data_IF_325455412327
#
_entry.id   IF_325455412327
#
_cell.length_a   1.000
_cell.length_b   1.000
_cell.length_c   1.000
_cell.angle_alpha   90.00
_cell.angle_beta   90.00
_cell.angle_gamma   90.00
#
_symmetry.space_group_name_H-M   'P 1'
#
loop_
_entity.id
_entity.type
_entity.pdbx_description
1 polymer ?
#
# COMPACT_ATOMS: atom_id res chain seq x y z
N UNK A 1 -2.95 -4.26 -16.69
CA UNK A 1 -4.26 -4.27 -15.65
C UNK A 1 -4.58 -2.80 -16.31
N UNK A 2 -6.06 -2.93 -16.72
CA UNK A 2 -6.28 -1.86 -17.44
C UNK A 2 -7.12 -1.30 -15.93
N UNK A 3 -7.94 0.04 -16.19
CA UNK A 3 -8.64 1.19 -14.68
C UNK A 3 -9.82 -0.19 -14.48
N UNK A 4 -10.41 -0.31 -15.72
CA UNK A 4 -12.05 -1.06 -15.63
C UNK A 4 -11.62 -2.32 -15.10
N UNK A 5 -10.55 -2.81 -15.08
CA UNK A 5 -9.93 -4.51 -14.34
C UNK A 5 -10.11 -4.14 -13.07
N UNK A 6 -9.43 -2.55 -12.53
CA UNK A 6 -9.11 -2.31 -11.24
C UNK A 6 -10.42 -1.77 -10.64
N UNK A 7 -11.40 -1.21 -11.21
CA UNK A 7 -12.71 -1.15 -10.56
C UNK A 7 -13.17 -2.92 -10.56
N UNK A 8 -13.34 -3.59 -11.00
CA UNK A 8 -13.82 -4.86 -11.16
C UNK A 8 -13.57 -5.14 -10.03
N UNK A 9 -11.90 -5.08 -9.67
CA UNK A 9 -11.39 -5.82 -8.30
C UNK A 9 -11.79 -5.07 -7.45
N UNK A 10 -11.82 -3.96 -6.99
CA UNK A 10 -12.37 -2.52 -5.78
C UNK A 10 -13.92 -2.76 -5.60
N UNK A 11 -14.95 -2.90 -6.96
CA UNK A 11 -15.93 -3.17 -6.47
C UNK A 11 -16.59 -2.28 -7.21
N UNK A 12 -16.33 -1.04 -7.25
CA UNK A 12 -16.76 0.47 -7.68
C UNK A 12 -15.98 1.32 -8.25
N UNK A 13 -15.99 2.20 -9.27
CA UNK A 13 -15.45 3.45 -9.48
C UNK A 13 -15.62 4.71 -8.07
N UNK A 14 -14.72 5.21 -8.19
CA UNK A 14 -14.54 5.85 -6.84
C UNK A 14 -12.96 7.24 -7.11
N UNK A 15 -13.20 8.49 -6.26
CA UNK A 15 -11.44 9.12 -7.00
C UNK A 15 -10.71 8.87 -5.97
N UNK A 16 -10.77 8.38 -4.69
CA UNK A 16 -9.41 7.50 -4.46
C UNK A 16 -8.89 6.23 -5.04
N UNK A 17 -9.73 5.55 -5.57
CA UNK A 17 -9.21 4.87 -6.83
C UNK A 17 -8.74 4.73 -7.90
N UNK A 18 -9.02 5.84 -8.54
CA UNK A 18 -8.55 6.68 -9.97
C UNK A 18 -7.26 7.49 -9.43
N UNK A 19 -7.01 8.27 -8.08
CA UNK A 19 -6.07 8.78 -7.79
C UNK A 19 -4.89 8.50 -7.55
N UNK A 20 -4.98 6.54 -6.72
CA UNK A 20 -4.13 5.47 -6.98
C UNK A 20 -3.66 5.06 -8.11
N UNK A 21 -4.46 4.88 -9.01
CA UNK A 21 -4.39 4.39 -10.29
C UNK A 21 -3.33 4.97 -11.09
N UNK A 22 -3.99 6.81 -11.20
CA UNK A 22 -2.79 7.66 -11.50
C UNK A 22 -1.40 7.59 -10.89
N UNK A 23 -1.23 7.47 -9.86
CA UNK A 23 0.02 7.32 -8.65
C UNK A 23 0.77 5.98 -9.36
N UNK A 24 0.31 5.16 -9.41
CA UNK A 24 0.44 3.80 -9.30
C UNK A 24 1.32 3.80 -10.95
N UNK A 25 0.97 4.29 -12.06
CA UNK A 25 0.85 4.09 -13.30
C UNK A 25 2.29 5.11 -13.82
N UNK A 26 2.05 6.54 -13.24
CA UNK A 26 3.13 7.57 -13.32
C UNK A 26 4.72 7.13 -12.47
N UNK A 27 4.56 6.39 -11.48
CA UNK A 27 5.41 5.73 -10.66
C UNK A 27 6.27 4.53 -11.30
N UNK A 28 5.32 3.71 -12.21
CA UNK A 28 5.80 2.59 -12.96
C UNK A 28 6.19 3.41 -14.30
N UNK A 29 5.86 3.92 -15.05
CA UNK A 29 6.07 4.59 -16.02
C UNK A 29 7.92 5.62 -15.77
N UNK A 30 7.18 6.41 -14.80
CA UNK A 30 8.73 7.19 -14.39
C UNK A 30 9.80 6.21 -14.65
N UNK A 31 9.61 4.98 -13.19
CA UNK A 31 10.97 3.96 -13.62
C UNK A 31 11.11 3.11 -14.28
N UNK A 32 10.25 2.97 -15.51
CA UNK A 32 10.43 1.89 -16.59
C UNK A 32 10.34 0.75 -16.39
N UNK A 33 8.93 0.99 -15.37
CA UNK A 33 8.99 -1.33 -15.12
C UNK A 33 7.34 -1.43 -15.37
N UNK A 34 7.74 -2.78 -15.67
CA UNK A 34 6.47 -3.74 -15.26
C UNK A 34 6.15 -3.76 -14.39
N UNK A 35 4.72 -4.61 -14.19
CA UNK A 35 3.69 -5.40 -13.25
C UNK A 35 4.92 -6.57 -12.57
N UNK A 36 5.35 -6.17 -11.33
CA UNK A 36 6.05 -7.29 -10.72
C UNK A 36 5.28 -8.63 -10.44
N UNK A 37 5.65 -10.04 -10.93
CA UNK A 37 5.20 -11.37 -10.41
C UNK A 37 5.56 -11.69 -8.94
N UNK A 38 6.90 -11.30 -8.61
CA UNK A 38 6.68 -11.46 -7.00
C UNK A 38 7.49 -10.33 -6.46
N UNK A 39 8.61 -10.24 -5.40
CA UNK A 39 9.22 -9.24 -5.05
C UNK A 39 10.10 -8.42 -5.36
N UNK A 40 10.35 -8.66 -6.78
CA UNK A 40 10.87 -7.70 -7.66
C UNK A 40 10.73 -5.81 -7.35
N UNK A 41 10.03 -5.90 -7.07
CA UNK A 41 9.21 -4.10 -6.55
C UNK A 41 8.41 -4.25 -5.09
N UNK A 42 9.06 -3.15 -4.18
CA UNK A 42 8.12 -3.01 -3.00
C UNK A 42 7.84 -1.89 -3.45
N UNK A 43 6.48 -1.79 -2.66
CA UNK A 43 5.43 -0.80 -2.48
C UNK A 43 5.49 0.14 -0.83
N UNK A 44 5.51 1.15 -0.98
CA UNK A 44 5.08 1.72 0.64
C UNK A 44 4.21 2.73 0.40
N UNK A 45 2.99 2.22 1.47
CA UNK A 45 1.86 3.37 1.18
C UNK A 45 1.78 4.11 2.65
N UNK A 46 1.62 5.32 2.61
CA UNK A 46 1.26 5.96 3.65
C UNK A 46 -0.12 6.21 4.09
N UNK A 47 -0.95 5.73 3.14
CA UNK A 47 -2.00 5.84 3.90
C UNK A 47 -3.20 4.04 3.39
N UNK A 48 -4.17 4.34 3.74
CA UNK A 48 -5.17 2.94 3.58
C UNK A 48 -6.29 3.08 3.19
N UNK A 49 -6.31 3.99 2.23
CA UNK A 49 -7.63 4.21 1.24
C UNK A 49 -7.91 3.62 -0.58
N UNK A 50 -8.98 3.77 -0.82
CA UNK A 50 -9.42 2.53 -2.09
C UNK A 50 -7.76 3.14 -3.00
N UNK A 51 -6.82 3.52 -3.08
CA UNK A 51 -6.31 3.77 -3.91
C UNK A 51 -4.91 2.57 -3.91
N UNK A 52 -4.74 2.53 -2.94
CA UNK A 52 -3.69 1.16 -2.08
C UNK A 52 -4.39 0.12 -3.13
N UNK A 53 -5.47 -0.06 -3.56
CA UNK A 53 -6.10 -1.42 -4.54
C UNK A 53 -5.76 -1.46 -5.63
N UNK A 54 -5.75 -0.08 -6.18
CA UNK A 54 -4.98 0.16 -7.48
C UNK A 54 -3.46 0.25 -7.58
N UNK A 55 -2.93 0.31 -6.60
CA UNK A 55 -1.42 0.23 -6.41
C UNK A 55 -1.24 -1.32 -6.42
N UNK A 56 -2.00 -1.78 -5.91
CA UNK A 56 -1.37 -3.22 -5.83
C UNK A 56 -1.66 -4.34 -7.05
N UNK A 57 -2.56 -3.49 -7.97
CA UNK A 57 -3.41 -4.33 -8.85
C UNK A 57 -2.20 -3.78 -10.43
N UNK A 58 -1.66 -2.71 -9.89
CA UNK A 58 -0.76 -2.32 -11.03
C UNK A 58 0.55 -2.43 -10.88
N UNK A 59 1.09 -2.34 -9.86
CA UNK A 59 2.51 -2.92 -9.54
C UNK A 59 2.51 -4.15 -9.57
N UNK A 60 1.67 -4.81 -9.01
CA UNK A 60 1.52 -6.38 -8.18
C UNK A 60 2.74 -6.76 -7.25
N UNK A 61 2.95 -5.48 -6.00
CA UNK A 61 3.17 -5.76 -5.12
C UNK A 61 1.44 -5.49 -3.85
N UNK A 62 1.38 -6.71 -3.44
CA UNK A 62 0.74 -7.01 -2.16
C UNK A 62 0.64 -7.11 -1.04
N UNK A 63 0.03 -7.20 -0.26
CA UNK A 63 0.23 -7.15 1.36
C UNK A 63 0.58 -8.60 1.50
N UNK A 64 -0.15 -9.54 0.89
CA UNK A 64 -0.02 -11.03 1.75
C UNK A 64 1.38 -11.79 1.06
N UNK A 65 2.01 -10.44 0.06
CA UNK A 65 3.18 -11.40 -0.49
C UNK A 65 4.76 -10.67 0.33
N UNK A 66 3.91 -9.28 0.98
CA UNK A 66 4.71 -8.99 2.04
C UNK A 66 5.58 -7.91 1.34
N UNK A 67 5.73 -7.71 0.08
CA UNK A 67 6.34 -6.73 -0.52
C UNK A 67 5.64 -5.12 -1.00
N UNK A 68 4.67 -4.86 0.20
CA UNK A 68 3.12 -3.61 0.18
C UNK A 68 3.33 -3.59 1.96
N UNK A 69 4.26 -2.68 2.01
CA UNK A 69 4.67 -1.85 3.32
C UNK A 69 3.44 -0.89 3.59
N UNK A 70 2.99 -0.76 4.84
CA UNK A 70 2.09 0.40 5.49
C UNK A 70 3.01 0.72 6.65
N UNK A 71 3.14 2.33 6.13
CA UNK A 71 3.12 3.33 7.03
C UNK A 71 2.06 4.47 7.16
N UNK A 72 0.91 4.30 8.33
CA UNK A 72 -0.02 5.17 8.50
C UNK A 72 0.29 6.42 9.06
N UNK A 73 1.00 7.30 8.00
CA UNK A 73 0.62 8.91 8.15
C UNK A 73 0.00 9.77 7.75
N UNK A 74 -1.26 8.52 7.03
CA UNK A 74 -2.65 9.31 6.55
C UNK A 74 -2.16 10.09 5.35
N UNK A 75 -0.92 10.36 4.63
CA UNK A 75 -1.03 11.23 3.15
C UNK A 75 -1.60 9.91 2.00
N UNK A 76 -1.63 11.24 0.89
CA UNK A 76 -1.71 10.28 0.12
C UNK A 76 -0.87 10.25 -0.77
N UNK A 77 0.38 9.56 -0.69
CA UNK A 77 1.55 9.15 -1.14
C UNK A 77 1.92 7.79 -1.14
N UNK A 78 2.52 7.30 -1.95
CA UNK A 78 3.19 6.17 -3.06
C UNK A 78 4.61 5.68 -2.82
N UNK A 79 5.40 5.09 -2.28
CA UNK A 79 6.91 4.90 -2.80
C UNK A 79 7.00 3.64 -3.42
N UNK A 80 7.64 3.51 -4.73
CA UNK A 80 7.72 2.14 -5.32
C UNK A 80 9.01 2.24 -5.71
N UNK A 81 9.90 1.29 -4.94
CA UNK A 81 11.29 0.39 -5.07
C UNK A 81 11.80 -0.52 -5.83
N UNK A 82 12.42 -0.53 -7.01
CA UNK A 82 12.75 -1.53 -7.27
C UNK A 82 13.98 -1.80 -7.39
N UNK A 83 14.54 -3.55 -6.99
CA UNK A 83 15.29 -3.95 -5.99
C UNK A 83 16.46 -4.25 -6.72
N UNK A 84 16.39 -4.78 -7.90
CA UNK A 84 17.05 -4.98 -9.44
C UNK A 84 18.01 -3.09 -9.36
N UNK A 85 17.07 -2.24 -10.08
CA UNK A 85 18.08 -1.69 -10.16
C UNK A 85 18.43 -0.02 -8.96
N UNK A 86 17.84 -0.95 -7.55
CA UNK A 86 18.53 -0.06 -6.53
C UNK A 86 17.89 1.46 -6.54
N UNK A 87 16.51 1.50 -7.37
CA UNK A 87 16.11 2.90 -7.86
C UNK A 87 14.58 2.77 -7.06
N UNK A 88 14.09 4.00 -6.84
CA UNK A 88 12.85 4.32 -6.29
C UNK A 88 12.15 5.52 -6.70
N UNK A 89 10.73 5.83 -6.53
CA UNK A 89 10.15 6.73 -6.69
C UNK A 89 9.20 7.23 -5.65
N UNK A 90 8.84 8.43 -5.24
CA UNK A 90 7.90 8.82 -4.21
C UNK A 90 6.74 9.54 -4.77
N UNK A 91 5.79 9.68 -5.21
CA UNK A 91 5.06 10.03 -5.68
C UNK A 91 3.35 10.86 -4.74
N UNK A 92 3.18 11.76 -4.38
CA UNK A 92 2.37 12.45 -3.73
C UNK A 92 1.60 13.15 -4.71
N UNK A 93 -0.13 12.70 -4.26
CA UNK A 93 -1.26 13.49 -5.16
C UNK A 93 -1.47 15.15 -4.02
N UNK A 94 -1.28 16.18 -4.97
CA UNK A 94 -1.60 17.08 -4.29
C UNK A 94 -2.91 17.72 -4.89
N UNK A 95 -3.27 17.18 -6.15
CA UNK A 95 -4.40 17.72 -6.66
C UNK A 95 -4.37 19.18 -7.59
N UNK A 96 -3.48 19.94 -7.37
CA UNK A 96 -3.31 20.67 -7.46
C UNK A 96 -4.79 21.82 -8.66
N UNK A 97 -4.39 20.83 -9.88
CA UNK A 97 -4.94 20.94 -11.24
C UNK A 97 -7.03 20.68 -11.06
N UNK A 98 -7.10 20.01 -10.06
CA UNK A 98 -8.27 19.70 -9.71
C UNK A 98 -9.28 21.23 -9.10
N UNK A 99 -10.17 21.53 -10.07
CA UNK A 99 -11.80 22.46 -9.73
C UNK A 99 -12.21 22.13 -8.34
N UNK A 100 -12.30 22.89 -7.17
CA UNK A 100 -12.87 22.65 -5.79
C UNK A 100 -14.28 22.00 -6.23
N UNK A 101 -15.06 22.88 -7.41
CA UNK A 101 -16.74 22.78 -7.38
C UNK A 101 -16.74 21.15 -7.79
N UNK A 102 -15.71 19.95 -8.28
CA UNK A 102 -16.25 19.03 -8.34
C UNK A 102 -16.20 18.22 -6.83
N UNK A 103 -15.74 18.71 -5.90
CA UNK A 103 -15.91 17.97 -4.25
C UNK A 103 -16.90 17.11 -4.41
N UNK A 104 -17.60 17.81 -4.43
CA UNK A 104 -19.18 16.95 -4.56
C UNK A 104 -19.98 16.22 -5.60
N UNK A 105 -18.92 16.06 -6.48
CA UNK A 105 -20.09 15.07 -7.91
C UNK A 105 -18.53 13.95 -7.80
N UNK A 106 -18.95 12.97 -6.91
CA UNK A 106 -17.69 11.88 -7.01
C UNK A 106 -17.19 11.41 -8.25
N UNK A 107 -18.14 11.29 -9.32
CA UNK A 107 -17.80 11.10 -10.89
C UNK A 107 -17.06 11.74 -11.30
N UNK A 108 -17.95 13.06 -11.36
CA UNK A 108 -16.76 14.16 -12.39
C UNK A 108 -15.52 14.30 -11.24
N UNK A 109 -15.17 13.99 -10.60
CA UNK A 109 -13.92 14.31 -9.82
C UNK A 109 -12.70 13.04 -10.15
N UNK A 110 -13.67 11.69 -10.30
CA UNK A 110 -13.01 10.76 -10.62
C UNK A 110 -12.14 10.62 -11.66
N UNK A 111 -13.32 11.75 -12.75
CA UNK A 111 -13.26 11.28 -14.70
C UNK A 111 -12.26 13.23 -14.65
N UNK A 112 -12.40 13.90 -14.06
CA UNK A 112 -11.33 14.79 -14.24
C UNK A 112 -10.03 14.48 -13.49
N UNK A 113 -9.74 13.53 -12.39
CA UNK A 113 -8.55 12.72 -12.24
C UNK A 113 -7.68 11.89 -13.05
N UNK A 114 -8.55 11.02 -13.65
CA UNK A 114 -8.20 10.20 -14.71
C UNK A 114 -7.66 11.02 -15.83
N UNK A 115 -8.28 12.26 -16.44
CA UNK A 115 -7.69 12.92 -17.29
C UNK A 115 -7.15 14.32 -17.25
N UNK A 116 -6.69 14.54 -15.83
CA UNK A 116 -5.85 15.53 -15.52
C UNK A 116 -4.34 15.13 -16.01
N UNK A 117 -3.67 16.44 -16.52
CA UNK A 117 -1.89 16.05 -16.78
C UNK A 117 -1.38 16.23 -15.19
N UNK A 118 -0.21 14.91 -15.63
CA UNK A 118 0.58 14.17 -14.09
C UNK A 118 0.75 15.58 -13.43
N UNK A 119 1.86 16.30 -13.78
CA UNK A 119 2.55 17.38 -13.05
C UNK A 119 0.89 18.43 -12.54
N UNK A 120 -0.30 18.23 -12.94
CA UNK A 120 -1.15 19.52 -12.52
C UNK A 120 -1.63 18.61 -11.12
N UNK A 121 -1.38 17.08 -10.61
CA UNK A 121 -2.24 16.29 -9.72
C UNK A 121 -1.40 15.82 -8.83
N UNK A 122 -0.21 15.09 -9.62
CA UNK A 122 1.33 14.99 -8.68
C UNK A 122 2.62 15.69 -9.01
N UNK A 123 3.31 15.10 -7.52
CA UNK A 123 4.73 15.18 -7.55
C UNK A 123 5.64 14.01 -7.37
N UNK A 124 6.34 14.36 -8.40
CA UNK A 124 7.11 12.93 -8.61
C UNK A 124 8.61 12.89 -7.95
N UNK A 125 8.90 12.30 -6.91
CA UNK A 125 10.22 12.72 -6.51
C UNK A 125 11.20 11.20 -6.97
N UNK A 126 12.82 11.22 -7.26
CA UNK A 126 13.19 9.96 -6.80
C UNK A 126 13.81 9.83 -5.54
N UNK A 127 13.76 8.93 -4.69
CA UNK A 127 14.17 8.55 -3.82
C UNK A 127 15.46 7.68 -3.33
N UNK A 128 16.08 7.89 -2.23
CA UNK A 128 17.33 6.42 -2.27
C UNK A 128 16.55 6.30 -0.85
N UNK A 129 16.53 4.96 -0.67
CA UNK A 129 16.20 4.41 1.08
C UNK A 129 16.54 3.07 1.06
N UNK A 130 17.10 2.70 2.08
CA UNK A 130 17.66 1.64 2.43
C UNK A 130 16.38 0.07 1.86
N UNK A 131 17.26 -0.33 1.07
CA UNK A 131 16.60 -1.75 0.71
C UNK A 131 15.25 -2.19 1.59
N UNK A 132 14.36 -2.62 1.33
CA UNK A 132 13.20 -3.20 2.19
C UNK A 132 13.71 -4.94 2.30
N UNK A 133 13.92 -5.34 3.17
CA UNK A 133 13.75 -6.62 3.70
C UNK A 133 12.70 -7.32 2.80
N UNK A 134 13.42 -8.50 2.10
CA UNK A 134 12.89 -9.63 1.20
C UNK A 134 11.83 -10.19 2.27
N UNK A 135 10.59 -10.81 1.53
CA UNK A 135 9.70 -11.73 2.93
C UNK A 135 10.06 -12.50 3.48
N UNK A 136 10.04 -12.85 4.37
CA UNK A 136 10.64 -14.57 5.49
C UNK A 136 9.32 -15.42 5.60
N UNK A 137 9.64 -16.45 5.07
CA UNK A 137 8.95 -17.80 5.87
C UNK A 137 9.36 -17.99 7.70
N UNK A 138 8.11 -17.55 8.29
CA UNK A 138 7.92 -17.54 9.54
C UNK A 138 8.21 -18.82 9.95
N UNK A 139 8.62 -19.16 10.77
CA UNK A 139 7.67 -20.24 12.18
C UNK A 139 6.51 -20.07 12.61
N UNK A 140 5.70 -20.63 13.35
CA UNK A 140 4.25 -20.77 14.02
C UNK A 140 4.94 -21.33 15.61
N UNK A 141 4.67 -20.49 16.27
CA UNK A 141 4.24 -21.36 17.53
C UNK A 141 2.96 -21.03 18.36
N UNK A 142 2.95 -22.15 19.26
CA UNK A 142 1.23 -21.74 19.68
C UNK A 142 1.36 -21.10 20.86
N UNK A 143 0.07 -20.41 20.72
CA UNK A 143 -0.25 -19.09 22.09
C UNK A 143 -0.53 -20.31 23.30
N UNK A 144 0.19 -20.10 24.13
CA UNK A 144 0.08 -21.05 25.39
C UNK A 144 -1.56 -20.74 26.42
N UNK A 145 -1.78 -19.55 25.62
CA UNK A 145 -3.51 -19.39 26.28
C UNK A 145 -4.54 -19.61 25.40
N UNK A 146 -4.58 -19.59 24.32
CA UNK A 146 -5.61 -20.14 23.50
C UNK A 146 -5.21 -20.97 22.40
N UNK A 147 -4.53 -21.92 22.43
CA UNK A 147 -3.31 -22.74 21.67
C UNK A 147 -3.49 -22.49 20.17
N UNK A 148 -3.67 -21.35 19.61
CA UNK A 148 -3.50 -20.77 17.95
C UNK A 148 -2.23 -20.52 17.98
N UNK A 149 -1.97 -20.76 16.42
CA UNK A 149 -0.50 -20.68 16.06
C UNK A 149 -0.34 -19.52 15.45
N UNK A 150 0.70 -18.55 15.68
CA UNK A 150 1.15 -17.69 15.66
C UNK A 150 2.61 -17.29 14.85
N UNK A 151 2.32 -16.33 14.27
CA UNK A 151 4.51 -16.18 13.82
C UNK A 151 5.44 -16.33 14.85
N UNK A 152 5.94 -16.09 15.02
CA UNK A 152 7.36 -16.22 16.06
C UNK A 152 7.47 -14.78 16.16
N UNK A 153 6.99 -13.92 14.89
CA UNK A 153 7.52 -12.34 14.91
C UNK A 153 6.39 -11.65 15.45
N UNK A 154 5.29 -12.68 16.15
CA UNK A 154 4.30 -11.82 16.55
C UNK A 154 3.86 -12.21 18.13
N UNK A 155 5.03 -13.50 18.32
CA UNK A 155 4.67 -13.64 19.49
C UNK A 155 5.29 -12.59 21.11
N UNK A 156 4.70 -12.59 21.89
CA UNK A 156 4.84 -11.70 22.89
C UNK A 156 4.72 -13.10 24.61
N UNK A 157 5.81 -12.16 25.53
CA UNK A 157 5.67 -13.54 26.85
C UNK A 157 4.88 -12.68 27.62
N UNK A 158 3.97 -13.35 28.08
CA UNK A 158 3.09 -13.09 29.33
C UNK A 158 2.94 -14.27 30.46
N UNK A 159 3.65 -13.71 31.58
CA UNK A 159 3.90 -14.52 32.66
C UNK A 159 5.36 -15.59 32.12
N UNK A 160 6.24 -15.20 31.49
CA UNK A 160 7.26 -16.43 30.91
C UNK A 160 6.12 -17.14 29.93
N UNK A 161 5.27 -17.78 29.25
CA UNK A 161 4.78 -18.10 28.49
C UNK A 161 4.44 -17.09 27.03
N UNK A 162 4.49 -17.89 25.86
CA UNK A 162 4.04 -16.95 24.28
C UNK A 162 2.98 -16.94 24.65
N UNK A 163 2.55 -16.09 24.54
CA UNK A 163 1.10 -15.46 24.48
C UNK A 163 0.98 -14.48 22.96
N UNK A 164 -0.03 -14.47 22.26
CA UNK A 164 -0.78 -13.94 20.95
C UNK A 164 -1.07 -12.46 21.53
N UNK A 165 -0.87 -11.46 20.84
CA UNK A 165 -1.38 -9.94 20.97
C UNK A 165 -2.91 -10.38 21.27
N UNK A 166 -4.06 -10.93 21.13
CA UNK A 166 -5.73 -10.83 21.67
C UNK A 166 -5.12 -11.19 23.13
N UNK A 167 -4.58 -12.25 23.74
CA UNK A 167 -4.34 -13.09 24.80
C UNK A 167 -3.35 -11.85 26.26
N UNK A 168 -2.67 -11.49 25.27
CA UNK A 168 -1.54 -10.11 26.18
C UNK A 168 -2.53 -9.28 26.39
N UNK A 169 -3.38 -8.72 25.51
CA UNK A 169 -4.83 -7.51 25.67
C UNK A 169 -5.49 -7.75 26.64
N UNK A 170 -6.30 -8.62 26.46
CA UNK A 170 -7.31 -9.67 27.48
C UNK A 170 -6.84 -9.49 28.62
N UNK A 171 -5.87 -10.32 29.40
CA UNK A 171 -4.61 -10.12 30.18
C UNK A 171 -5.04 -8.56 30.77
N UNK A 172 -4.18 -7.86 30.16
CA UNK A 172 -4.44 -6.30 30.74
C UNK A 172 -5.58 -5.45 31.03
N UNK A 173 -6.46 -6.27 30.51
CA UNK A 173 -8.21 -5.31 30.68
C UNK A 173 -8.38 -6.18 31.88
N UNK A 174 -8.10 -7.05 32.58
CA UNK A 174 -8.49 -7.76 33.80
C UNK A 174 -7.81 -7.42 34.92
N UNK A 175 -6.92 -6.69 34.64
CA UNK A 175 -5.90 -6.20 35.87
C UNK A 175 -6.66 -4.31 35.89
#
# INVERSE_FOLDING_TARGET
MTYEEIIRFHGHECPGLAIGYRMATAAMEKLDLIRSEDEELVAIVENDACGVDALQCVSGCTFGKGNLLFHGYGKQVFTIYCRSSRSGVRVHFHGDGIPKELNEDRSALAKCIMSASIDSILSITPVSISEPEPARIRKSIPCAFCSESVMESRIHQLDGKPACLPCLEKQQQLN
#
